data_IF_557556748461
#
_entry.id   IF_557556748461
#
_cell.length_a   1.000
_cell.length_b   1.000
_cell.length_c   1.000
_cell.angle_alpha   90.00
_cell.angle_beta   90.00
_cell.angle_gamma   90.00
#
_symmetry.space_group_name_H-M   'P 1'
#
loop_
_entity.id
_entity.type
_entity.pdbx_description
1 polymer ?
#
# COMPACT_ATOMS: atom_id res chain seq x y z
N UNK A 1 -55.55 -18.09 39.20
CA UNK A 1 -54.77 -17.26 39.84
C UNK A 1 -53.06 -18.37 40.45
N UNK A 2 -52.31 -18.42 39.25
CA UNK A 2 -51.76 -17.34 38.48
C UNK A 2 -50.24 -18.41 37.78
N UNK A 3 -50.60 -18.36 36.38
CA UNK A 3 -49.44 -19.00 35.56
C UNK A 3 -48.04 -17.98 35.92
N UNK A 4 -47.08 -19.06 36.13
CA UNK A 4 -45.54 -18.37 36.01
C UNK A 4 -45.07 -18.64 34.58
N UNK A 5 -44.73 -17.98 33.93
CA UNK A 5 -43.81 -17.92 32.81
C UNK A 5 -42.37 -17.89 32.76
N UNK A 6 -41.82 -18.86 32.25
CA UNK A 6 -40.33 -18.50 31.96
C UNK A 6 -39.72 -18.24 31.05
N UNK A 7 -39.57 -16.37 31.19
CA UNK A 7 -39.17 -16.10 30.07
C UNK A 7 -37.86 -16.29 29.64
N UNK A 8 -37.69 -17.27 28.53
CA UNK A 8 -35.95 -17.57 28.35
C UNK A 8 -35.59 -16.29 27.42
N UNK A 9 -34.47 -15.10 28.42
CA UNK A 9 -33.86 -14.09 27.93
C UNK A 9 -33.09 -14.75 26.46
N UNK A 10 -33.31 -14.71 25.11
CA UNK A 10 -32.33 -14.96 24.11
C UNK A 10 -31.44 -13.62 23.64
N UNK A 11 -29.94 -14.12 24.33
CA UNK A 11 -28.83 -13.08 24.20
C UNK A 11 -28.37 -13.48 22.53
N UNK A 12 -29.29 -12.25 21.91
CA UNK A 12 -28.51 -12.23 20.65
C UNK A 12 -27.39 -11.00 20.56
N UNK A 13 -26.18 -11.96 20.91
CA UNK A 13 -25.28 -11.34 20.45
C UNK A 13 -24.78 -11.26 18.89
N UNK A 14 -25.27 -9.89 18.41
CA UNK A 14 -24.53 -9.43 17.25
C UNK A 14 -23.00 -9.49 17.50
N UNK A 15 -22.35 -10.40 16.68
CA UNK A 15 -20.96 -10.51 16.85
C UNK A 15 -20.67 -9.47 15.31
N UNK A 16 -20.44 -8.20 15.80
CA UNK A 16 -20.29 -7.64 14.63
C UNK A 16 -18.78 -7.95 14.40
N UNK A 17 -18.42 -8.70 13.42
CA UNK A 17 -17.14 -8.81 12.48
C UNK A 17 -16.50 -7.28 12.59
N UNK A 18 -15.74 -7.03 13.22
CA UNK A 18 -14.91 -5.79 12.64
C UNK A 18 -14.45 -6.73 11.05
N UNK A 19 -15.06 -5.57 9.93
CA UNK A 19 -14.61 -5.85 8.53
C UNK A 19 -12.99 -5.91 8.79
N UNK A 20 -12.46 -6.14 7.77
CA UNK A 20 -10.85 -5.88 7.47
C UNK A 20 -11.11 -4.82 6.88
N UNK A 21 -10.25 -3.82 7.50
CA UNK A 21 -9.90 -2.09 6.57
C UNK A 21 -9.80 -2.30 5.37
N UNK A 22 -8.68 -3.25 5.16
CA UNK A 22 -8.38 -3.54 4.11
C UNK A 22 -8.34 -4.83 3.31
N UNK A 23 -8.64 -4.81 1.71
CA UNK A 23 -8.84 -5.91 1.24
C UNK A 23 -7.47 -6.58 0.23
N UNK A 24 -7.36 -7.65 -0.08
CA UNK A 24 -6.97 -8.15 -1.50
C UNK A 24 -7.46 -8.09 -2.77
N UNK A 25 -6.56 -6.90 -3.97
CA UNK A 25 -6.99 -6.84 -4.81
C UNK A 25 -6.46 -7.30 -5.74
N UNK A 26 -5.18 -8.35 -5.96
CA UNK A 26 -4.38 -8.71 -6.90
C UNK A 26 -3.23 -9.69 -6.40
N UNK A 27 -2.36 -9.88 -7.17
CA UNK A 27 -1.51 -11.28 -7.19
C UNK A 27 -0.17 -10.04 -7.76
N UNK A 28 0.78 -10.40 -6.17
CA UNK A 28 1.97 -9.53 -6.92
C UNK A 28 3.03 -10.35 -8.12
N UNK A 29 3.46 -9.50 -8.84
CA UNK A 29 4.52 -10.15 -10.31
C UNK A 29 5.95 -9.73 -8.85
N UNK A 30 6.35 -10.78 -8.26
CA UNK A 30 7.99 -10.82 -7.78
C UNK A 30 8.84 -11.51 -8.84
N UNK A 31 9.95 -10.55 -8.18
CA UNK A 31 11.20 -11.19 -9.19
C UNK A 31 11.94 -11.70 -7.99
N UNK A 32 12.50 -12.27 -8.81
CA UNK A 32 14.25 -12.99 -7.87
C UNK A 32 15.23 -11.74 -7.35
N UNK A 33 15.43 -11.01 -6.55
CA UNK A 33 15.82 -9.93 -6.36
C UNK A 33 14.93 -8.86 -6.05
N UNK A 34 15.30 -7.87 -6.81
CA UNK A 34 15.27 -6.26 -6.41
C UNK A 34 13.85 -6.76 -6.68
N UNK A 35 12.30 -5.50 -5.95
CA UNK A 35 11.83 -5.87 -6.38
C UNK A 35 10.81 -4.23 -6.24
N UNK A 36 9.70 -3.38 -6.53
CA UNK A 36 9.40 -2.15 -6.71
C UNK A 36 7.83 -2.11 -5.18
N UNK A 37 8.25 -1.56 -4.10
CA UNK A 37 6.68 -1.77 -3.24
C UNK A 37 6.40 0.07 -3.55
N UNK A 38 5.60 0.07 -3.43
CA UNK A 38 4.83 1.44 -3.51
C UNK A 38 3.63 2.05 -2.82
N UNK A 39 2.94 2.85 -2.38
CA UNK A 39 2.18 2.94 -1.73
C UNK A 39 1.23 4.60 -2.21
N UNK A 40 -0.07 4.37 -1.92
CA UNK A 40 -0.62 6.26 -2.26
C UNK A 40 -1.10 6.12 -0.95
N UNK A 41 -1.57 6.98 -0.37
CA UNK A 41 -1.67 7.50 0.32
C UNK A 41 -2.91 8.62 0.46
N UNK A 42 -4.17 8.43 0.94
CA UNK A 42 -5.26 9.33 0.12
C UNK A 42 -5.95 10.02 1.75
N UNK A 43 -6.53 11.55 1.16
CA UNK A 43 -7.14 11.74 2.48
C UNK A 43 -8.51 11.46 2.26
N UNK A 44 -9.56 11.90 3.12
CA UNK A 44 -11.21 11.37 3.24
C UNK A 44 -11.92 12.93 2.62
N UNK A 45 -11.25 13.78 2.81
CA UNK A 45 -11.50 15.45 2.35
C UNK A 45 -10.89 16.72 2.50
N UNK A 46 -10.71 17.37 1.40
CA UNK A 46 -10.39 18.73 1.81
C UNK A 46 -9.84 19.37 2.97
N UNK A 47 -8.80 19.79 3.13
CA UNK A 47 -8.69 19.96 4.73
C UNK A 47 -8.44 19.04 6.00
N UNK A 48 -8.13 17.92 5.42
CA UNK A 48 -7.54 17.22 6.24
C UNK A 48 -6.77 17.24 7.08
N UNK A 49 -6.38 16.82 8.24
CA UNK A 49 -5.61 18.02 9.17
C UNK A 49 -3.96 16.93 9.36
N UNK A 50 -4.22 15.54 8.96
CA UNK A 50 -3.36 14.66 9.43
C UNK A 50 -3.55 13.69 8.10
N UNK A 51 -2.38 12.56 7.83
CA UNK A 51 -2.29 11.84 7.21
C UNK A 51 -0.68 10.65 7.19
N UNK A 52 -1.08 9.62 6.77
CA UNK A 52 0.40 8.57 7.41
C UNK A 52 -0.02 7.54 6.20
N UNK A 53 0.70 7.05 6.30
CA UNK A 53 1.41 5.90 5.61
C UNK A 53 2.83 5.11 5.94
N UNK A 54 2.72 4.02 6.61
CA UNK A 54 3.78 3.15 6.61
C UNK A 54 3.43 2.06 6.33
N UNK A 55 3.66 1.06 5.27
CA UNK A 55 4.30 -0.28 4.52
C UNK A 55 5.12 -1.41 5.20
N UNK A 56 4.78 -1.92 5.88
CA UNK A 56 5.87 -3.50 6.55
C UNK A 56 5.80 -4.36 4.86
N UNK A 57 6.83 -4.79 4.13
CA UNK A 57 6.89 -6.13 3.48
C UNK A 57 7.66 -7.27 4.57
N UNK A 58 7.18 -8.65 4.48
CA UNK A 58 7.36 -9.51 5.46
C UNK A 58 7.73 -11.18 3.90
N UNK A 59 8.69 -11.60 3.89
CA UNK A 59 8.80 -12.58 3.25
C UNK A 59 9.27 -14.01 4.01
N UNK A 60 8.43 -14.89 3.96
CA UNK A 60 8.25 -16.11 5.08
C UNK A 60 9.38 -15.83 6.45
N UNK A 61 7.66 -14.56 7.01
CA UNK A 61 8.02 -14.54 8.12
C UNK A 61 8.92 -13.06 8.61
N UNK A 62 9.84 -12.93 7.59
CA UNK A 62 11.18 -12.08 7.53
C UNK A 62 10.93 -10.76 7.56
N UNK A 63 11.27 -9.55 8.28
CA UNK A 63 10.76 -8.67 7.23
C UNK A 63 12.16 -8.28 6.50
N UNK A 64 11.53 -7.37 4.98
CA UNK A 64 12.43 -7.11 3.93
C UNK A 64 12.26 -5.92 3.91
N UNK A 65 11.20 -5.16 3.93
CA UNK A 65 11.16 -3.68 4.09
C UNK A 65 10.45 -3.17 5.38
N UNK A 66 10.60 -2.38 6.15
CA UNK A 66 9.87 -1.06 6.71
C UNK A 66 10.06 0.11 7.15
N UNK A 67 9.30 0.91 8.03
CA UNK A 67 9.44 1.99 8.55
C UNK A 67 10.71 2.99 8.25
N UNK A 68 11.86 1.79 9.16
CA UNK A 68 13.39 2.38 9.02
C UNK A 68 14.20 2.22 7.12
N UNK A 69 13.22 2.34 6.46
CA UNK A 69 13.95 1.65 4.83
C UNK A 69 13.70 2.98 4.49
N UNK A 70 14.84 3.18 3.17
CA UNK A 70 14.79 4.33 2.11
C UNK A 70 13.87 3.90 1.25
N UNK A 71 13.11 5.63 1.24
CA UNK A 71 11.97 5.63 0.24
C UNK A 71 12.63 7.07 -0.43
N UNK A 72 11.54 7.19 -2.05
CA UNK A 72 11.20 8.57 -2.23
C UNK A 72 10.09 8.46 -2.62
N UNK A 73 9.33 9.65 -1.99
CA UNK A 73 7.75 10.24 -1.71
C UNK A 73 7.53 11.70 -2.50
N UNK A 74 6.33 11.78 -3.07
CA UNK A 74 5.82 12.84 -3.25
C UNK A 74 4.34 13.29 -3.05
N UNK A 75 4.07 14.67 -3.01
CA UNK A 75 2.88 14.95 -2.89
C UNK A 75 2.11 15.19 -4.57
N UNK A 76 1.46 14.13 -5.33
CA UNK A 76 1.30 14.65 -6.99
C UNK A 76 0.25 15.89 -7.08
N UNK A 77 0.43 16.72 -7.57
CA UNK A 77 -0.38 17.84 -8.29
C UNK A 77 -1.03 17.37 -9.97
N UNK A 78 -1.00 16.01 -10.33
CA UNK A 78 -1.53 15.79 -11.58
C UNK A 78 -0.70 14.35 -11.73
N UNK A 79 -1.52 13.73 -12.59
CA UNK A 79 -1.26 12.50 -13.23
C UNK A 79 0.37 11.74 -13.04
N UNK A 80 0.54 10.46 -12.72
CA UNK A 80 2.03 10.04 -13.00
C UNK A 80 2.25 8.56 -13.50
N UNK A 81 2.35 8.51 -15.10
CA UNK A 81 2.11 7.13 -15.53
C UNK A 81 3.20 6.68 -14.99
N UNK A 82 2.61 5.31 -14.63
CA UNK A 82 3.79 4.05 -14.30
C UNK A 82 4.59 4.56 -12.83
N UNK A 83 4.70 5.37 -12.12
CA UNK A 83 5.07 5.76 -11.19
C UNK A 83 5.32 4.26 -10.20
N UNK A 84 4.47 3.58 -10.05
CA UNK A 84 5.10 1.90 -9.27
C UNK A 84 5.35 1.12 -10.21
N UNK A 85 5.35 1.41 -11.47
CA UNK A 85 6.48 0.16 -12.35
C UNK A 85 7.83 -0.26 -11.57
N UNK A 86 8.67 -1.23 -11.79
CA UNK A 86 9.83 -1.38 -11.38
C UNK A 86 10.74 -0.50 -12.99
N UNK A 87 11.70 -0.01 -12.38
CA UNK A 87 12.44 1.23 -12.95
C UNK A 87 11.95 2.54 -13.38
N UNK A 88 10.68 2.83 -12.82
CA UNK A 88 10.42 4.02 -12.74
C UNK A 88 11.70 5.32 -12.38
N UNK A 89 12.13 6.07 -12.95
CA UNK A 89 12.64 7.31 -12.65
C UNK A 89 11.98 8.63 -11.51
N UNK A 90 12.23 8.30 -10.42
CA UNK A 90 11.90 9.21 -9.05
C UNK A 90 13.11 9.81 -8.68
N UNK A 91 13.71 10.56 -9.48
CA UNK A 91 14.94 11.43 -8.67
C UNK A 91 14.26 12.38 -8.82
N UNK A 92 12.84 13.29 -9.31
CA UNK A 92 12.64 14.08 -9.10
C UNK A 92 11.26 14.50 -7.69
N UNK A 93 11.57 13.26 -7.23
CA UNK A 93 10.70 12.78 -5.58
C UNK A 93 11.65 13.61 -4.72
N UNK A 94 11.20 13.39 -3.39
CA UNK A 94 11.53 14.00 -2.17
C UNK A 94 12.33 12.13 -1.91
N UNK A 95 13.96 12.28 -1.35
CA UNK A 95 14.24 11.53 -0.93
C UNK A 95 14.20 10.91 0.71
N UNK A 96 13.77 10.44 1.32
CA UNK A 96 13.35 10.17 2.88
C UNK A 96 13.40 8.56 2.97
N UNK A 97 12.65 8.32 4.53
CA UNK A 97 12.43 7.57 5.34
C UNK A 97 10.73 6.97 4.91
N UNK A 98 10.48 5.11 5.33
CA UNK A 98 9.31 5.01 4.79
C UNK A 98 8.41 5.22 6.39
N UNK A 99 7.34 5.37 6.07
CA UNK A 99 6.15 6.02 6.89
C UNK A 99 6.37 7.48 6.76
N UNK A 100 5.66 7.92 5.39
CA UNK A 100 5.05 9.36 4.53
C UNK A 100 3.90 9.78 5.46
N UNK A 101 3.90 11.08 5.65
CA UNK A 101 2.61 12.02 6.48
C UNK A 101 2.79 13.18 6.34
N UNK A 102 1.64 14.01 7.02
CA UNK A 102 2.33 15.48 7.55
C UNK A 102 1.32 15.33 8.95
N UNK A 103 1.26 16.62 9.85
CA UNK A 103 0.20 17.03 10.59
C UNK A 103 0.14 16.67 12.01
N UNK A 104 0.59 15.17 12.11
CA UNK A 104 1.05 15.54 13.74
C UNK A 104 2.63 15.13 14.21
N UNK A 105 3.25 15.08 13.36
CA UNK A 105 4.94 15.10 13.68
C UNK A 105 5.33 13.53 13.59
N UNK A 106 4.78 12.85 13.94
CA UNK A 106 5.39 11.19 13.90
C UNK A 106 5.78 10.69 12.56
N UNK A 107 5.23 11.16 11.85
CA UNK A 107 6.07 10.36 9.98
C UNK A 107 7.49 10.94 10.10
N UNK A 108 8.26 9.76 9.76
CA UNK A 108 9.99 10.09 9.57
C UNK A 108 10.04 11.30 8.45
N UNK A 109 9.11 10.84 7.32
CA UNK A 109 9.50 12.11 6.08
C UNK A 109 7.78 12.64 5.80
N UNK A 110 7.89 14.07 6.45
CA UNK A 110 7.04 14.92 6.65
C UNK A 110 7.20 15.60 4.91
N UNK A 111 5.50 15.04 4.67
CA UNK A 111 5.60 15.66 3.17
C UNK A 111 3.82 15.47 2.89
N UNK A 112 3.62 16.73 2.51
CA UNK A 112 2.04 17.24 2.50
C UNK A 112 1.30 18.14 2.84
N UNK A 113 0.76 18.85 2.33
CA UNK A 113 -0.41 20.36 2.92
C UNK A 113 -1.58 19.82 3.19
N UNK A 114 -2.58 19.29 3.07
CA UNK A 114 -3.86 19.05 3.53
C UNK A 114 -4.62 19.18 2.46
N UNK A 115 -4.15 20.38 1.25
CA UNK A 115 -5.06 20.95 0.18
C UNK A 115 -4.97 19.48 -0.96
N UNK A 116 -4.01 18.72 -1.29
CA UNK A 116 -4.22 18.07 -2.26
C UNK A 116 -4.80 16.59 -1.78
N UNK A 117 -5.12 15.75 -2.58
CA UNK A 117 -5.90 14.66 -2.02
C UNK A 117 -5.02 13.44 -1.67
N UNK A 118 -3.57 13.49 -1.70
CA UNK A 118 -2.86 11.96 -1.65
C UNK A 118 -1.38 12.61 -1.78
N UNK A 119 -0.76 11.27 -1.28
CA UNK A 119 0.96 11.41 -1.25
C UNK A 119 0.99 10.14 -1.65
N UNK A 120 2.05 9.65 -2.64
CA UNK A 120 2.77 8.87 -2.62
C UNK A 120 3.98 8.44 -2.27
N UNK A 121 4.40 7.34 -2.60
CA UNK A 121 5.64 6.61 -1.72
C UNK A 121 6.29 5.51 -2.90
N UNK A 122 7.85 5.55 -3.12
CA UNK A 122 8.45 4.49 -3.68
C UNK A 122 9.53 3.78 -3.02
N UNK A 123 9.63 2.51 -2.63
CA UNK A 123 10.20 2.00 -1.91
C UNK A 123 11.08 0.61 -2.48
N UNK A 124 12.37 0.19 -1.96
CA UNK A 124 12.31 -1.13 -2.73
C UNK A 124 12.92 -2.49 -1.90
N UNK A 125 12.60 -3.72 -2.17
CA UNK A 125 12.80 -5.14 -1.22
C UNK A 125 13.41 -5.90 -1.92
N UNK A 126 14.21 -6.74 -1.45
CA UNK A 126 14.67 -7.77 -2.21
C UNK A 126 13.95 -9.44 -1.70
N UNK A 127 13.48 -10.14 -2.78
CA UNK A 127 13.11 -11.42 -2.51
C UNK A 127 14.03 -12.58 -2.98
N UNK A 128 13.52 -13.85 -2.46
CA UNK A 128 14.34 -15.26 -2.86
C UNK A 128 13.63 -15.70 -4.17
N UNK A 129 14.23 -16.63 -5.02
CA UNK A 129 13.27 -17.11 -6.16
C UNK A 129 12.70 -18.25 -5.47
N UNK A 130 12.87 -18.39 -4.57
CA UNK A 130 11.84 -20.27 -3.50
C UNK A 130 11.09 -19.10 -2.76
N UNK A 131 10.75 -18.34 -2.97
CA UNK A 131 9.49 -17.39 -1.60
C UNK A 131 8.20 -18.36 -1.27
N UNK A 132 8.02 -18.41 -0.32
CA UNK A 132 6.66 -19.70 0.09
C UNK A 132 5.79 -18.78 0.53
N UNK A 133 5.88 -17.32 1.12
CA UNK A 133 4.88 -16.45 1.76
C UNK A 133 5.38 -15.23 1.36
N UNK A 134 4.05 -14.29 1.46
CA UNK A 134 4.59 -12.64 0.68
C UNK A 134 3.43 -12.60 2.10
N UNK A 135 3.77 -11.52 2.70
CA UNK A 135 2.76 -10.68 4.01
C UNK A 135 3.02 -9.45 3.35
N UNK A 136 1.93 -8.45 3.39
CA UNK A 136 1.76 -6.69 3.61
C UNK A 136 1.44 -5.98 4.83
N UNK A 137 2.03 -5.22 5.47
CA UNK A 137 1.30 -4.91 6.91
C UNK A 137 1.41 -3.00 6.31
N UNK A 138 0.42 -2.66 6.99
CA UNK A 138 0.18 -1.44 6.50
C UNK A 138 -0.52 -0.70 7.81
N UNK A 139 0.06 0.62 7.96
CA UNK A 139 -0.68 1.86 9.07
C UNK A 139 -0.93 2.96 8.68
N UNK A 140 -2.29 3.67 8.29
CA UNK A 140 -2.52 4.69 7.39
C UNK A 140 -3.28 5.61 7.71
N UNK A 141 -3.61 6.68 7.58
CA UNK A 141 -4.50 7.40 7.05
C UNK A 141 -4.75 8.70 6.41
N UNK A 142 -6.47 9.00 5.67
CA UNK A 142 -7.11 8.11 5.53
C UNK A 142 -7.66 6.56 5.29
N UNK A 143 -7.07 6.53 3.97
CA UNK A 143 -7.04 5.59 3.16
C UNK A 143 -5.89 5.08 2.30
N UNK A 144 -5.15 4.04 1.72
CA UNK A 144 -4.14 3.77 1.19
C UNK A 144 -4.70 2.63 -0.19
N UNK A 145 -3.65 2.86 -1.18
CA UNK A 145 -3.47 1.21 -1.89
C UNK A 145 -1.90 1.18 -1.91
N UNK A 146 -1.72 -0.12 -2.34
CA UNK A 146 -0.74 -0.18 -2.05
C UNK A 146 0.11 -1.28 -3.71
N UNK A 147 1.00 -1.27 -4.27
CA UNK A 147 1.32 -2.00 -5.58
C UNK A 147 2.45 -2.65 -5.12
N UNK A 148 2.72 -3.53 -6.07
CA UNK A 148 4.37 -4.40 -5.88
C UNK A 148 4.41 -4.54 -7.53
N UNK A 149 5.65 -3.85 -7.50
CA UNK A 149 6.14 -3.82 -8.95
C UNK A 149 4.73 -3.62 -10.33
N UNK A 150 3.81 -2.72 -10.05
CA UNK A 150 3.15 -1.67 -10.54
C UNK A 150 1.72 -2.39 -10.70
N UNK A 151 1.72 -3.87 -9.63
CA UNK A 151 -0.14 -4.37 -9.67
C UNK A 151 -0.30 -3.86 -8.51
N UNK A 152 -1.49 -3.61 -8.54
CA UNK A 152 -2.36 -3.08 -7.11
C UNK A 152 -2.37 -4.83 -6.62
N UNK A 153 -2.03 -4.47 -5.25
CA UNK A 153 -2.25 -6.09 -3.90
C UNK A 153 -3.25 -5.60 -3.09
N UNK A 154 -2.82 -4.40 -2.38
CA UNK A 154 -3.84 -4.34 -1.16
C UNK A 154 -4.97 -3.13 -1.46
N UNK A 155 -5.44 -2.46 -0.51
CA UNK A 155 -6.47 -0.87 -0.53
C UNK A 155 -7.16 -1.03 0.65
N UNK A 156 -7.00 0.15 1.13
CA UNK A 156 -8.93 0.39 1.79
C UNK A 156 -10.02 -0.01 1.69
N UNK A 157 -10.90 -0.86 2.27
CA UNK A 157 -12.47 -1.81 2.00
C UNK A 157 -13.38 -1.08 1.50
N UNK A 158 -14.07 -0.85 0.53
CA UNK A 158 -14.83 -0.20 0.48
C UNK A 158 -15.09 1.25 0.25
N UNK A 159 -13.94 1.94 0.53
CA UNK A 159 -13.34 3.07 0.42
C UNK A 159 -13.94 3.78 -1.85
N UNK A 160 -13.81 5.08 -1.81
CA UNK A 160 -14.65 5.54 -2.88
C UNK A 160 -13.51 5.59 -3.97
N UNK A 161 -12.01 4.69 -4.01
CA UNK A 161 -10.89 4.66 -4.63
C UNK A 161 -11.36 4.52 -6.23
N UNK A 162 -10.96 5.02 -7.28
CA UNK A 162 -11.02 4.43 -8.76
C UNK A 162 -10.17 3.47 -8.68
N UNK A 163 -10.10 2.30 -9.92
CA UNK A 163 -9.45 1.39 -10.14
C UNK A 163 -7.95 1.67 -10.71
N UNK A 164 -7.96 2.85 -10.87
CA UNK A 164 -6.47 3.39 -11.01
C UNK A 164 -6.48 4.72 -9.60
N UNK A 165 -5.54 4.50 -9.01
CA UNK A 165 -5.45 5.88 -8.03
C UNK A 165 -4.62 7.07 -8.88
N UNK A 166 -5.92 8.00 -9.16
CA UNK A 166 -5.86 9.17 -9.33
C UNK A 166 -5.36 10.35 -8.08
N UNK A 167 -5.16 11.27 -8.33
CA UNK A 167 -4.02 12.16 -7.70
C UNK A 167 -4.94 13.39 -6.78
N UNK A 168 -5.94 13.26 -7.46
CA UNK A 168 -7.31 14.22 -6.55
C UNK A 168 -8.44 13.24 -6.11
N UNK A 169 -8.52 11.78 -6.17
CA UNK A 169 -9.34 11.05 -5.76
C UNK A 169 -9.20 11.23 -4.44
N UNK A 170 -9.87 11.26 -3.32
CA UNK A 170 -10.11 11.29 -2.05
C UNK A 170 -11.22 10.20 -1.42
N UNK A 171 -10.99 9.55 -0.40
CA UNK A 171 -11.53 8.20 0.24
C UNK A 171 -12.97 8.53 0.61
N UNK A 172 -13.68 8.95 0.84
CA UNK A 172 -14.95 9.38 1.56
C UNK A 172 -15.66 10.37 0.36
N UNK A 173 -16.20 9.77 -0.75
CA UNK A 173 -17.59 10.85 -1.86
C UNK A 173 -18.54 10.15 -1.46
N UNK A 174 -19.18 9.60 -0.10
CA UNK A 174 -20.24 8.98 0.25
C UNK A 174 -20.08 7.87 0.60
N UNK A 175 -19.16 6.99 0.63
CA UNK A 175 -18.53 5.76 1.38
C UNK A 175 -19.07 5.84 2.49
N UNK A 176 -18.30 6.84 3.11
CA UNK A 176 -17.98 6.77 4.80
C UNK A 176 -16.63 6.39 5.68
N UNK A 177 -15.94 6.14 4.77
CA UNK A 177 -14.39 5.40 4.93
C UNK A 177 -13.76 6.66 5.76
N UNK A 178 -13.34 6.20 6.50
CA UNK A 178 -11.76 6.87 7.64
C UNK A 178 -10.97 6.04 7.90
N UNK A 179 -10.16 6.21 8.62
CA UNK A 179 -9.27 5.32 9.04
C UNK A 179 -8.05 6.23 9.98
N UNK A 180 -7.77 5.81 11.13
CA UNK A 180 -6.75 6.26 11.84
C UNK A 180 -5.27 5.65 12.07
N UNK A 181 -4.13 6.34 11.84
CA UNK A 181 -2.88 5.65 11.67
C UNK A 181 -3.14 4.84 13.37
N UNK A 182 -2.38 4.00 14.29
CA UNK A 182 -2.36 3.42 15.37
C UNK A 182 -1.13 4.83 16.23
N UNK A 183 -0.87 5.51 15.61
CA UNK A 183 0.44 6.33 16.38
C UNK A 183 0.74 5.70 17.48
N UNK A 184 1.87 4.93 17.05
CA UNK A 184 2.69 4.10 17.82
C UNK A 184 4.29 3.33 17.31
N UNK A 185 4.76 3.16 18.67
CA UNK A 185 6.11 3.11 18.31
C UNK A 185 6.40 1.66 18.78
N UNK A 186 6.81 0.83 17.97
CA UNK A 186 6.38 0.49 16.58
C UNK A 186 5.11 0.50 15.86
N UNK A 187 4.97 0.86 15.07
CA UNK A 187 3.23 1.17 14.60
C UNK A 187 2.57 -0.61 14.38
N UNK A 188 0.99 -0.24 14.59
CA UNK A 188 0.40 -1.51 14.82
C UNK A 188 -0.48 -1.60 13.12
N UNK A 189 1.00 -2.70 12.34
CA UNK A 189 0.40 -3.07 10.90
C UNK A 189 -1.48 -3.71 11.30
N UNK A 190 -1.94 -3.45 10.00
CA UNK A 190 -3.29 -4.64 9.54
C UNK A 190 -2.30 -5.41 8.55
N UNK A 191 -2.38 -6.58 8.36
CA UNK A 191 -1.25 -7.38 8.13
C UNK A 191 -2.35 -8.51 6.87
N UNK A 192 -1.96 -8.56 5.64
CA UNK A 192 -2.23 -9.20 4.52
C UNK A 192 -1.56 -9.85 3.93
N UNK A 193 -2.11 -11.17 3.73
CA UNK A 193 -1.16 -12.36 3.04
C UNK A 193 -1.59 -12.05 1.61
N UNK A 194 -0.71 -11.69 0.80
CA UNK A 194 -0.66 -11.45 -0.73
C UNK A 194 -0.16 -13.00 -1.42
N UNK A 195 -1.27 -12.98 -1.99
CA UNK A 195 -0.89 -14.28 -3.45
C UNK A 195 0.28 -13.52 -4.29
N UNK A 196 1.67 -14.35 -4.86
CA UNK A 196 1.96 -13.86 -5.45
C UNK A 196 2.55 -14.76 -6.62
N UNK A 197 3.21 -14.48 -7.84
CA UNK A 197 3.77 -15.16 -9.01
C UNK A 197 5.47 -14.67 -9.21
N UNK A 198 5.72 -15.71 -9.30
CA UNK A 198 7.57 -15.30 -9.92
C UNK A 198 7.30 -14.53 -11.54
N UNK A 199 8.10 -13.66 -11.73
CA UNK A 199 7.43 -13.26 -13.39
C UNK A 199 8.32 -14.49 -13.87
N UNK A 200 7.99 -15.02 -15.33
CA UNK A 200 8.75 -15.33 -15.86
C UNK A 200 9.83 -14.55 -16.20
N UNK A 201 11.10 -15.60 -16.33
CA UNK A 201 12.51 -14.56 -16.60
C UNK A 201 12.15 -13.63 -18.11
N UNK A 202 12.29 -12.51 -17.61
CA UNK A 202 12.45 -11.72 -18.80
C UNK A 202 13.33 -12.01 -19.73
N UNK A 203 13.66 -12.73 -20.85
CA UNK A 203 14.98 -12.90 -21.70
C UNK A 203 15.55 -12.16 -22.15
N UNK A 204 16.47 -11.19 -21.16
CA UNK A 204 17.04 -10.43 -21.34
C UNK A 204 18.11 -10.79 -22.86
N UNK A 205 18.20 -12.24 -23.48
CA UNK A 205 18.73 -12.74 -24.15
C UNK A 205 17.98 -11.86 -25.40
N UNK A 206 16.84 -11.45 -25.68
CA UNK A 206 16.15 -10.88 -26.85
C UNK A 206 17.07 -9.70 -27.41
N UNK A 207 17.52 -8.81 -26.67
CA UNK A 207 17.99 -7.42 -26.94
C UNK A 207 19.58 -7.39 -27.22
N UNK A 208 19.84 -8.44 -26.34
CA UNK A 208 21.34 -9.14 -27.16
C UNK A 208 21.75 -9.55 -28.45
N UNK A 209 20.92 -10.66 -28.84
CA UNK A 209 20.73 -11.26 -30.38
C UNK A 209 20.75 -10.49 -31.35
N UNK A 210 20.24 -9.11 -31.38
CA UNK A 210 19.61 -8.10 -32.39
C UNK A 210 21.04 -7.39 -32.82
N UNK A 211 21.51 -7.09 -31.48
CA UNK A 211 22.48 -6.17 -32.22
C UNK A 211 24.00 -6.93 -32.58
N UNK A 212 23.89 -8.16 -32.26
CA UNK A 212 25.16 -8.62 -32.95
C UNK A 212 25.03 -9.33 -34.23
N UNK A 213 23.82 -8.78 -34.91
CA UNK A 213 23.82 -9.60 -36.34
C UNK A 213 24.05 -8.05 -37.22
N UNK A 214 23.68 -6.81 -36.19
CA UNK A 214 23.76 -5.66 -37.07
C UNK A 214 25.18 -5.09 -37.38
N UNK A 215 26.19 -5.40 -36.38
CA UNK A 215 27.12 -5.61 -37.00
C UNK A 215 28.47 -6.72 -37.34
N UNK A 216 27.83 -6.81 -37.98
CA UNK A 216 28.41 -7.70 -39.17
C UNK A 216 27.86 -7.63 -40.65
N UNK A 217 27.90 -5.83 -40.75
CA UNK A 217 27.79 -5.71 -42.41
C UNK A 217 28.71 -4.63 -42.73
#
# INVERSE_FOLDING_TARGET
MMKHALAIALAGGVAFAASAQMEVTGTAPLNAGANTIAGAALNDSPGSSDLTLIVQVSIDGTVVFDEGDPIMAIQPTGTIDGWANPGFDASGWTEGTNGVGYGDGDDNTEIGDGDNAAVYMIGSFSAGDSAGSLMVGVDYDDGCVVLINGVEVARTAGADIGDMVDFDSWTDQGSGQSHEASKTDPPTYEILEIPFEFGSAVEASGKLATVWADLRK
#
